data_IF_542866076799
#
_entry.id   IF_542866076799
#
_cell.length_a   1.000
_cell.length_b   1.000
_cell.length_c   1.000
_cell.angle_alpha   90.00
_cell.angle_beta   90.00
_cell.angle_gamma   90.00
#
_symmetry.space_group_name_H-M   'P 1'
#
loop_
_entity.id
_entity.type
_entity.pdbx_description
1 polymer ?
#
# COMPACT_ATOMS: atom_id res chain seq x y z
N UNK A 1 -0.93 0.26 1.15
CA UNK A 1 -0.37 -1.37 1.34
C UNK A 1 -1.55 -1.73 2.21
N UNK A 2 -1.91 -3.40 2.05
CA UNK A 2 -2.77 -4.24 2.81
C UNK A 2 -2.38 -5.32 3.29
N UNK A 3 -2.91 -5.49 4.69
CA UNK A 3 -2.84 -6.88 5.65
C UNK A 3 -3.42 -7.60 5.98
N UNK A 4 -5.00 -7.07 6.50
CA UNK A 4 -5.86 -7.80 7.36
C UNK A 4 -6.86 -7.71 5.84
N UNK A 5 -7.22 -7.22 5.39
CA UNK A 5 -7.94 -6.23 3.87
C UNK A 5 -9.99 -6.31 4.67
N UNK A 6 -9.64 -7.23 5.96
CA UNK A 6 -11.19 -6.42 6.55
C UNK A 6 -11.34 -5.51 7.35
N UNK A 7 -10.47 -4.09 7.05
CA UNK A 7 -11.13 -3.32 8.07
C UNK A 7 -10.58 -2.96 9.68
N UNK A 8 -9.61 -4.21 10.17
CA UNK A 8 -8.92 -4.76 11.33
C UNK A 8 -8.31 -3.49 12.02
N UNK A 9 -6.81 -3.99 10.65
CA UNK A 9 -5.71 -2.98 11.17
C UNK A 9 -5.22 -1.72 10.40
N UNK A 10 -6.21 -0.68 9.74
CA UNK A 10 -6.20 -0.23 9.22
C UNK A 10 -4.65 0.00 8.38
N UNK A 11 -4.08 -0.60 7.93
CA UNK A 11 -2.72 -0.50 7.57
C UNK A 11 -2.81 0.10 5.94
N UNK A 12 -4.35 -0.20 5.40
CA UNK A 12 -4.66 0.43 4.00
C UNK A 12 -5.45 1.66 4.15
N UNK A 13 -4.53 2.39 4.96
CA UNK A 13 -6.00 4.07 5.26
C UNK A 13 -5.25 4.99 4.37
N UNK A 14 -6.37 5.80 4.11
CA UNK A 14 -5.94 6.62 2.81
C UNK A 14 -6.86 8.39 3.87
N UNK A 15 -6.14 9.22 3.17
CA UNK A 15 -6.93 10.49 3.48
C UNK A 15 -7.90 10.86 1.96
N UNK A 16 -9.54 10.85 2.29
CA UNK A 16 -9.74 11.33 1.12
C UNK A 16 -11.33 12.37 1.57
N UNK A 17 -10.59 13.43 1.12
CA UNK A 17 -11.34 14.72 1.29
C UNK A 17 -11.60 15.38 2.69
N UNK A 18 -10.02 15.22 3.41
CA UNK A 18 -9.90 15.33 4.86
C UNK A 18 -10.03 14.23 5.87
N UNK A 19 -11.01 13.53 5.26
CA UNK A 19 -11.34 11.96 6.35
C UNK A 19 -10.45 11.14 6.23
N UNK A 20 -10.49 10.14 7.33
CA UNK A 20 -9.69 8.84 7.17
C UNK A 20 -10.40 7.74 6.93
N UNK A 21 -10.37 7.17 5.54
CA UNK A 21 -10.64 6.07 4.71
C UNK A 21 -9.80 4.36 4.69
N UNK A 22 -10.56 3.98 4.90
CA UNK A 22 -9.65 2.17 4.52
C UNK A 22 -10.26 1.76 3.59
N UNK A 23 -9.04 1.72 2.69
CA UNK A 23 -9.50 1.25 1.13
C UNK A 23 -9.72 -0.18 1.00
N UNK A 24 -9.70 -1.05 2.04
CA UNK A 24 -10.16 -2.56 1.66
C UNK A 24 -11.53 -2.55 2.39
N UNK A 25 -12.11 -1.63 3.15
CA UNK A 25 -13.66 -1.59 3.19
C UNK A 25 -14.12 -0.46 2.76
N UNK A 26 -13.71 0.69 2.72
CA UNK A 26 -14.82 1.91 1.96
C UNK A 26 -13.96 2.17 0.58
N UNK A 27 -12.95 1.56 0.37
CA UNK A 27 -12.67 1.47 -1.24
C UNK A 27 -12.86 0.35 -2.26
N UNK A 28 -11.90 -0.15 -2.60
CA UNK A 28 -10.65 0.60 -3.18
C UNK A 28 -10.55 2.07 -4.07
N UNK A 29 -11.80 2.22 -4.48
CA UNK A 29 -12.50 3.17 -5.73
C UNK A 29 -13.00 4.68 -4.51
N UNK A 30 -12.24 5.31 -5.46
CA UNK A 30 -12.03 6.89 -4.43
C UNK A 30 -12.36 7.78 -5.55
N UNK A 31 -12.67 9.25 -5.38
CA UNK A 31 -12.43 10.35 -6.00
C UNK A 31 -11.45 10.42 -5.67
N UNK A 32 -10.31 10.54 -7.09
CA UNK A 32 -9.09 10.95 -7.29
C UNK A 32 -8.75 12.32 -6.90
N UNK A 33 -9.58 13.22 -7.16
CA UNK A 33 -9.52 14.48 -6.61
C UNK A 33 -9.38 15.08 -5.23
N UNK A 34 -9.91 13.99 -4.33
CA UNK A 34 -10.26 14.22 -3.30
C UNK A 34 -9.30 13.82 -2.23
N UNK A 35 -8.43 12.65 -2.73
CA UNK A 35 -7.40 11.90 -2.23
C UNK A 35 -6.41 12.66 -2.25
N UNK A 36 -5.92 12.50 -0.73
CA UNK A 36 -4.49 13.19 -0.26
C UNK A 36 -3.05 11.92 -1.17
N UNK A 37 -2.51 12.60 -1.93
CA UNK A 37 -2.03 11.44 -3.01
C UNK A 37 -0.26 11.74 -2.70
N UNK A 38 0.11 12.72 -1.90
CA UNK A 38 1.23 12.74 -1.06
C UNK A 38 1.95 12.00 -0.17
N UNK A 39 0.22 11.86 0.81
CA UNK A 39 0.33 11.28 2.30
C UNK A 39 0.28 9.53 1.24
N UNK A 40 -0.37 9.59 0.41
CA UNK A 40 -0.51 7.36 -0.11
C UNK A 40 0.57 7.67 -0.88
N UNK A 41 1.69 8.06 -1.41
CA UNK A 41 2.73 7.93 -2.17
C UNK A 41 3.92 7.17 -1.05
N UNK A 42 3.83 8.41 0.16
CA UNK A 42 4.70 8.48 1.61
C UNK A 42 4.67 6.81 1.91
N UNK A 43 3.38 6.71 2.11
CA UNK A 43 3.03 5.59 2.89
C UNK A 43 3.49 3.98 1.60
N UNK A 44 3.13 4.40 0.73
CA UNK A 44 3.76 3.29 -0.66
C UNK A 44 4.73 2.87 -0.01
N UNK A 45 6.14 3.65 0.32
CA UNK A 45 7.25 3.44 -0.17
C UNK A 45 7.94 3.59 1.22
N UNK A 46 7.34 2.77 2.56
CA UNK A 46 7.60 2.98 4.06
C UNK A 46 8.31 1.71 4.05
N UNK A 47 8.33 0.61 2.66
CA UNK A 47 8.94 -0.89 3.64
C UNK A 47 9.84 -1.27 2.24
N UNK A 48 10.08 0.29 1.51
CA UNK A 48 11.44 -0.16 0.23
C UNK A 48 12.60 -1.24 0.90
N UNK A 49 13.32 -0.82 2.15
CA UNK A 49 13.94 -1.37 2.40
C UNK A 49 14.11 -2.49 2.66
N UNK A 50 13.06 -3.36 3.18
CA UNK A 50 12.30 -4.10 3.68
C UNK A 50 12.31 -5.35 2.18
N UNK A 51 11.92 -4.59 1.29
CA UNK A 51 11.21 -4.94 0.17
C UNK A 51 12.74 -5.72 0.00
N UNK A 52 13.44 -4.50 -0.70
CA UNK A 52 15.01 -4.59 -1.16
C UNK A 52 15.99 -5.72 -0.27
N UNK A 53 15.90 -5.96 0.33
CA UNK A 53 16.43 -7.25 1.85
C UNK A 53 15.83 -8.70 1.27
N UNK A 54 14.57 -8.65 1.06
CA UNK A 54 13.32 -9.75 0.82
C UNK A 54 13.89 -10.60 -0.58
N UNK A 55 13.53 -9.21 -1.36
CA UNK A 55 14.40 -9.47 -2.64
C UNK A 55 15.76 -9.91 -3.10
N UNK A 56 16.58 -9.00 -2.67
CA UNK A 56 18.05 -9.70 -2.37
C UNK A 56 17.99 -11.20 -2.01
N UNK A 57 17.67 -11.56 -0.77
CA UNK A 57 17.47 -12.74 0.11
C UNK A 57 16.84 -13.77 -0.68
N UNK A 58 15.91 -13.85 -2.04
CA UNK A 58 15.33 -14.59 -2.68
C UNK A 58 15.48 -14.91 -4.00
N UNK A 59 16.76 -14.21 -4.61
CA UNK A 59 17.24 -14.06 -5.79
C UNK A 59 16.97 -13.33 -6.81
N UNK A 60 16.53 -12.22 -6.61
CA UNK A 60 16.28 -10.68 -7.32
C UNK A 60 16.03 -11.55 -8.38
N UNK A 61 15.08 -11.35 -9.49
CA UNK A 61 14.44 -12.16 -10.18
C UNK A 61 13.54 -12.77 -10.89
N UNK A 62 12.88 -12.68 -12.21
CA UNK A 62 12.04 -13.65 -12.42
C UNK A 62 12.85 -15.26 -12.21
N UNK A 63 12.17 -15.98 -11.77
CA UNK A 63 12.09 -17.39 -11.65
C UNK A 63 11.67 -18.55 -12.65
N UNK A 64 11.95 -17.57 -14.19
CA UNK A 64 11.73 -17.96 -15.10
C UNK A 64 12.71 -18.75 -15.94
N UNK A 65 13.92 -18.75 -15.76
CA UNK A 65 14.70 -19.33 -16.26
C UNK A 65 15.43 -20.87 -15.55
N UNK A 66 14.41 -21.69 -15.75
CA UNK A 66 15.25 -23.03 -15.60
C UNK A 66 14.48 -23.60 -16.68
#
# INVERSE_FOLDING_TARGET
IMVDGTGMCGACRVEVGGETRFACVDGPEFDGHQVDWNLAQQRARMFLAQEKIADEAHGGGCRCQK
#
